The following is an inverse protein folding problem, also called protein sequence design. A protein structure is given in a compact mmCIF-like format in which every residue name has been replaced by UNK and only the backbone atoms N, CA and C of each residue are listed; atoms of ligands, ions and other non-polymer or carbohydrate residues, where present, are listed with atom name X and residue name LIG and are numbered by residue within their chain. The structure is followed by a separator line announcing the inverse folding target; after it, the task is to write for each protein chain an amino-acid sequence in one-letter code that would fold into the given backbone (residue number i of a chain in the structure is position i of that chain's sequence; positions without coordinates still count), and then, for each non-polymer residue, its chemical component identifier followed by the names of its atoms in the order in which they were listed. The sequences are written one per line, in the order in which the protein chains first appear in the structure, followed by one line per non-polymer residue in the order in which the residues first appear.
data_IF_516626987201
#
_entry.id   IF_516626987201
#
_cell.length_a   1.000
_cell.length_b   1.000
_cell.length_c   1.000
_cell.angle_alpha   90.00
_cell.angle_beta   90.00
_cell.angle_gamma   90.00
#
_symmetry.space_group_name_H-M   'P 1'
#
loop_
_entity.id
_entity.type
_entity.pdbx_description
1 polymer ?
#
# COMPACT_ATOMS: atom_id res chain seq x y z
N UNK A 1 -3.42 9.85 -12.44
CA UNK A 1 -3.06 9.60 -13.56
C UNK A 1 -3.76 10.23 -14.62
N UNK A 2 -3.07 10.68 -15.70
CA UNK A 2 -3.68 11.23 -16.64
C UNK A 2 -4.35 10.75 -17.89
N UNK A 3 -5.12 11.27 -17.98
CA UNK A 3 -6.08 10.36 -18.70
C UNK A 3 -5.37 9.62 -20.13
N UNK A 4 -5.10 9.03 -20.97
CA UNK A 4 -4.35 9.30 -22.11
C UNK A 4 -5.09 8.01 -23.39
N UNK A 5 -5.20 8.65 -24.42
CA UNK A 5 -6.13 7.96 -25.30
C UNK A 5 -5.89 6.94 -25.97
N UNK A 6 -6.62 5.61 -25.76
CA UNK A 6 -5.52 4.17 -26.21
C UNK A 6 -5.42 4.57 -27.71
N UNK A 7 -5.71 5.32 -28.64
CA UNK A 7 -6.01 5.27 -30.10
C UNK A 7 -4.46 6.02 -30.10
N UNK A 8 -4.08 6.24 -29.56
CA UNK A 8 -2.88 7.58 -30.02
C UNK A 8 -1.68 6.54 -29.18
N UNK A 9 -1.85 5.92 -28.24
CA UNK A 9 -0.66 5.12 -27.89
C UNK A 9 -0.84 3.37 -28.68
N UNK A 10 -1.96 3.06 -28.66
CA UNK A 10 -1.61 1.52 -28.73
C UNK A 10 -2.08 1.27 -30.25
N UNK A 11 -0.68 -0.10 -30.87
CA UNK A 11 -1.35 -0.34 -32.27
C UNK A 11 -2.47 -1.24 -32.24
N UNK A 12 -3.34 -0.76 -33.79
CA UNK A 12 -4.40 -1.58 -33.98
C UNK A 12 -5.08 -2.50 -33.78
N UNK A 13 -4.02 -3.22 -34.11
CA UNK A 13 -4.30 -5.22 -34.12
C UNK A 13 -4.40 -5.10 -32.40
N UNK A 14 -4.10 -4.62 -31.40
CA UNK A 14 -4.05 -4.92 -29.94
C UNK A 14 -5.26 -3.74 -29.80
N UNK A 15 -5.52 -2.79 -29.78
CA UNK A 15 -6.75 -2.46 -29.40
C UNK A 15 -7.84 -3.01 -30.48
N UNK A 16 -8.07 -3.40 -31.50
CA UNK A 16 -9.21 -4.51 -32.02
C UNK A 16 -9.28 -5.63 -31.17
N UNK A 17 -8.18 -5.90 -30.73
CA UNK A 17 -8.40 -7.36 -29.33
C UNK A 17 -9.08 -6.85 -27.90
N UNK A 18 -8.99 -5.73 -27.90
CA UNK A 18 -9.61 -5.59 -26.37
C UNK A 18 -10.51 -4.37 -26.51
N UNK A 19 -10.74 -4.32 -27.91
CA UNK A 19 -12.42 -3.86 -27.80
C UNK A 19 -13.19 -5.38 -28.16
N UNK A 20 -12.85 -6.28 -28.85
CA UNK A 20 -13.70 -7.70 -28.83
C UNK A 20 -13.74 -8.27 -27.16
N UNK A 21 -13.07 -7.56 -25.98
CA UNK A 21 -13.71 -8.09 -24.68
C UNK A 21 -14.35 -6.84 -23.86
N UNK A 22 -13.93 -5.63 -24.77
CA UNK A 22 -14.38 -4.48 -23.91
C UNK A 22 -14.67 -3.62 -24.62
N UNK A 23 -15.55 -3.05 -25.33
CA UNK A 23 -15.88 -2.16 -26.36
C UNK A 23 -16.43 -0.99 -25.65
N UNK A 24 -15.25 0.25 -25.19
CA UNK A 24 -15.59 1.78 -24.87
C UNK A 24 -15.95 1.79 -23.46
N UNK A 25 -14.65 0.83 -22.33
CA UNK A 25 -14.91 0.54 -21.32
C UNK A 25 -13.33 1.28 -20.77
N UNK A 26 -13.54 1.97 -19.10
CA UNK A 26 -12.28 1.98 -18.95
C UNK A 26 -11.38 1.07 -18.21
N UNK A 27 -9.97 0.64 -18.47
CA UNK A 27 -9.20 -0.33 -18.48
C UNK A 27 -8.00 0.03 -17.11
N UNK A 28 -7.82 -0.19 -16.18
CA UNK A 28 -6.66 0.00 -15.77
C UNK A 28 -5.54 -0.97 -16.01
N UNK A 29 -4.41 -0.42 -15.99
CA UNK A 29 -3.01 -1.46 -17.00
C UNK A 29 -2.16 -0.96 -15.72
N UNK A 30 -2.06 -2.48 -15.16
CA UNK A 30 -1.13 -2.42 -14.07
C UNK A 30 0.02 -2.40 -14.55
N UNK A 31 1.21 -1.85 -13.70
CA UNK A 31 2.69 -1.51 -13.71
C UNK A 31 2.93 -3.14 -14.16
N UNK A 32 4.12 -3.04 -15.02
CA UNK A 32 4.96 -4.79 -15.27
C UNK A 32 5.63 -5.00 -14.01
N UNK A 33 5.24 -6.57 -13.56
CA UNK A 33 5.69 -6.87 -11.66
C UNK A 33 6.86 -6.49 -11.20
N UNK A 34 7.51 -6.56 -12.40
CA UNK A 34 9.27 -5.83 -11.95
C UNK A 34 9.19 -4.08 -11.46
N UNK A 35 8.32 -3.39 -11.89
CA UNK A 35 8.18 -2.09 -11.69
C UNK A 35 7.18 -1.54 -10.39
N UNK A 36 6.81 -2.81 -10.04
CA UNK A 36 5.70 -2.50 -8.39
C UNK A 36 6.76 -2.32 -7.45
N UNK A 37 7.34 -1.03 -7.48
CA UNK A 37 7.53 -0.30 -6.23
C UNK A 37 6.91 -1.12 -4.91
N UNK A 38 7.18 -1.61 -3.78
CA UNK A 38 6.47 -1.96 -2.72
C UNK A 38 5.77 -1.02 -2.19
N UNK A 39 4.44 -1.32 -1.36
CA UNK A 39 3.94 -0.29 -1.04
C UNK A 39 4.29 0.97 -0.49
N UNK A 40 4.17 1.87 -0.17
CA UNK A 40 5.24 2.83 0.44
C UNK A 40 6.30 3.46 0.42
N UNK A 41 7.27 2.99 -0.53
CA UNK A 41 8.40 3.15 -1.17
C UNK A 41 8.66 4.77 -1.67
N UNK A 42 7.93 5.23 -2.22
CA UNK A 42 7.61 6.51 -3.03
C UNK A 42 7.13 7.48 -2.58
N UNK A 43 6.48 7.55 -1.02
CA UNK A 43 5.68 8.66 -0.58
C UNK A 43 6.10 8.73 0.68
N UNK A 44 7.24 7.80 1.35
CA UNK A 44 7.98 7.71 2.79
C UNK A 44 7.06 6.88 3.50
N UNK A 45 5.93 6.89 2.97
CA UNK A 45 4.76 6.30 4.20
C UNK A 45 5.16 5.14 5.07
N UNK A 46 6.38 3.95 4.33
CA UNK A 46 6.51 2.82 5.02
C UNK A 46 7.78 2.83 6.21
N UNK A 47 8.77 4.32 5.85
CA UNK A 47 9.55 4.65 6.72
C UNK A 47 8.75 5.02 8.16
N UNK A 48 7.78 6.22 7.98
CA UNK A 48 7.05 6.93 8.58
C UNK A 48 6.63 5.64 9.71
N UNK A 49 5.84 4.61 9.12
CA UNK A 49 4.58 3.23 10.31
C UNK A 49 6.08 2.33 10.62
N UNK A 50 6.74 2.21 10.22
CA UNK A 50 8.28 1.39 10.44
C UNK A 50 8.54 2.23 11.51
N UNK A 51 9.04 3.56 11.83
CA UNK A 51 9.62 3.82 12.52
C UNK A 51 8.22 3.92 14.32
N UNK A 52 6.94 4.87 13.92
CA UNK A 52 5.89 4.61 15.21
C UNK A 52 5.85 3.46 15.08
N UNK A 53 5.95 1.80 14.44
CA UNK A 53 5.75 0.82 15.21
C UNK A 53 7.41 0.22 16.05
N UNK A 54 8.27 1.18 15.75
CA UNK A 54 9.41 0.67 16.27
C UNK A 54 9.96 0.98 18.06
N UNK A 55 9.21 2.21 17.67
CA UNK A 55 8.92 3.40 18.89
C UNK A 55 8.02 2.43 20.04
N UNK A 56 6.53 2.02 19.04
CA UNK A 56 5.42 1.53 20.23
C UNK A 56 6.11 -0.03 20.62
N UNK A 57 6.79 -0.64 19.86
CA UNK A 57 7.97 -2.03 20.68
C UNK A 57 8.68 -1.73 21.94
N UNK A 58 8.91 -0.03 21.78
CA UNK A 58 10.25 -0.10 22.64
C UNK A 58 8.98 0.30 24.18
N UNK A 59 8.60 1.38 24.01
CA UNK A 59 7.44 1.63 25.41
C UNK A 59 6.82 0.59 25.54
N UNK A 60 6.44 -0.38 24.95
CA UNK A 60 5.89 -1.71 25.20
C UNK A 60 6.45 -2.68 25.70
N UNK A 61 7.44 -2.86 25.19
CA UNK A 61 9.21 -3.23 25.97
C UNK A 61 9.47 -2.56 27.54
N UNK A 62 9.28 -1.33 27.76
CA UNK A 62 9.65 -0.48 28.80
C UNK A 62 7.90 -0.35 29.59
N UNK A 63 6.77 -1.30 29.20
CA UNK A 63 5.63 -1.82 30.48
C UNK A 63 4.85 -0.58 30.18
N UNK A 64 4.40 0.31 29.03
CA UNK A 64 3.45 0.75 28.75
C UNK A 64 2.26 -0.42 28.29
N UNK A 65 0.73 -0.39 28.80
CA UNK A 65 -0.47 -1.04 28.48
C UNK A 65 -0.35 -0.90 27.09
N UNK A 66 -1.17 -2.25 26.60
CA UNK A 66 -1.97 -2.21 24.86
C UNK A 66 -2.73 -0.98 24.87
N UNK A 67 -3.71 -0.71 25.92
CA UNK A 67 -4.69 0.42 26.04
C UNK A 67 -3.99 1.86 25.73
N UNK A 68 -2.74 2.00 26.78
CA UNK A 68 -1.90 3.11 26.48
C UNK A 68 -1.81 3.23 25.15
N UNK A 69 -0.96 2.77 24.85
CA UNK A 69 -0.55 2.59 23.39
C UNK A 69 -1.62 2.41 22.17
N UNK A 70 -3.02 2.06 22.37
CA UNK A 70 -4.05 2.66 21.79
C UNK A 70 -4.46 3.98 21.64
N UNK A 71 -4.97 4.32 22.73
CA UNK A 71 -4.69 5.59 23.07
C UNK A 71 -3.72 6.65 22.00
N UNK A 72 -2.63 6.43 22.58
CA UNK A 72 -1.51 7.53 22.06
C UNK A 72 -1.47 7.63 20.44
N UNK A 73 -1.58 6.70 19.92
CA UNK A 73 -1.13 6.23 18.90
C UNK A 73 -2.34 6.17 18.13
N UNK A 74 -3.97 6.57 18.21
CA UNK A 74 -4.99 6.41 17.69
C UNK A 74 -5.20 5.41 17.02
N UNK A 75 -4.74 4.03 17.38
CA UNK A 75 -4.95 2.87 16.88
C UNK A 75 -5.72 1.89 17.66
N UNK A 76 -6.20 0.73 16.80
CA UNK A 76 -7.11 -0.58 17.58
C UNK A 76 -6.48 -0.88 18.40
N UNK A 77 -6.96 -1.67 19.62
CA UNK A 77 -5.88 -2.55 20.17
C UNK A 77 -5.30 -3.69 19.77
N UNK A 78 -5.94 -4.10 18.59
CA UNK A 78 -5.60 -5.34 17.61
C UNK A 78 -4.52 -4.61 16.88
N UNK A 79 -4.83 -3.69 16.41
CA UNK A 79 -3.14 -3.20 15.96
C UNK A 79 -2.07 -2.82 16.53
N UNK A 80 -2.42 -2.73 17.52
CA UNK A 80 -0.61 -2.52 19.06
C UNK A 80 -0.90 -3.91 18.98
N UNK A 81 -1.05 -4.94 19.11
CA UNK A 81 -1.41 -6.22 19.44
C UNK A 81 -0.54 -6.94 18.33
N UNK A 82 -0.63 -6.69 16.87
CA UNK A 82 -0.14 -6.92 15.72
C UNK A 82 1.40 -6.36 15.79
N UNK A 83 1.35 -5.05 16.15
CA UNK A 83 2.91 -4.43 16.17
C UNK A 83 3.60 -5.18 17.18
N UNK A 84 3.01 -5.14 18.72
CA UNK A 84 4.09 -5.62 19.66
C UNK A 84 4.32 -7.03 19.22
N UNK A 85 3.52 -8.00 19.07
CA UNK A 85 3.42 -9.57 18.96
C UNK A 85 4.38 -10.22 17.53
N UNK A 86 3.97 -9.32 16.86
CA UNK A 86 4.45 -10.27 15.42
C UNK A 86 6.16 -9.86 15.50
N UNK A 87 6.90 -10.88 15.50
CA UNK A 87 7.83 -10.91 14.90
C UNK A 87 8.62 -10.17 13.72
N UNK A 88 9.38 -9.19 13.63
CA UNK A 88 10.11 -9.17 12.81
C UNK A 88 10.92 -10.30 11.51
N UNK A 89 9.81 -10.06 10.49
CA UNK A 89 10.27 -11.09 9.16
C UNK A 89 10.78 -10.00 8.48
#
# INVERSE_FOLDING_TARGET
MKYINADTIFPKELLEEIQRHIPGGLIYIPRPKDAYKKWGENSGGRRIVRERNDEIRQLFAAGTTIDQLADQYCLSIDSIKKIVYRKKG
#
